data_IF_477637883552
#
_entry.id   IF_477637883552
#
_cell.length_a   1.000
_cell.length_b   1.000
_cell.length_c   1.000
_cell.angle_alpha   90.00
_cell.angle_beta   90.00
_cell.angle_gamma   90.00
#
_symmetry.space_group_name_H-M   'P 1'
#
loop_
_entity.id
_entity.type
_entity.pdbx_description
1 polymer ?
#
# COMPACT_ATOMS: atom_id res chain seq x y z
N UNK A 1 6.93 -15.60 24.23
CA UNK A 1 6.35 -15.49 22.78
C UNK A 1 6.13 -13.95 22.78
N UNK A 2 6.40 -12.92 22.79
CA UNK A 2 6.04 -11.62 22.61
C UNK A 2 6.22 -11.50 20.45
N UNK A 3 5.06 -11.67 20.02
CA UNK A 3 5.52 -11.67 19.00
C UNK A 3 4.72 -9.59 19.06
N UNK A 4 5.95 -9.16 18.39
CA UNK A 4 5.78 -7.58 18.32
C UNK A 4 5.13 -7.45 17.18
N UNK A 5 3.41 -6.81 17.28
CA UNK A 5 2.91 -6.18 15.72
C UNK A 5 3.93 -4.98 15.17
N UNK A 6 4.47 -5.43 14.65
CA UNK A 6 5.17 -4.01 13.78
C UNK A 6 4.32 -3.90 12.68
N UNK A 7 3.27 -3.10 12.40
CA UNK A 7 2.82 -2.73 11.68
C UNK A 7 3.36 -1.88 10.51
N UNK A 8 3.67 -2.06 9.06
CA UNK A 8 4.83 -1.24 8.44
C UNK A 8 3.64 -0.40 7.49
N UNK A 9 3.61 0.40 6.87
CA UNK A 9 2.69 1.29 6.87
C UNK A 9 3.54 1.91 5.12
N UNK A 10 3.22 1.07 4.24
CA UNK A 10 4.10 1.81 2.86
C UNK A 10 3.80 3.33 2.03
N UNK A 11 4.08 4.35 2.54
CA UNK A 11 4.31 5.59 1.74
C UNK A 11 4.99 5.82 0.54
N UNK A 12 4.42 6.21 -0.76
CA UNK A 12 4.95 6.46 -1.60
C UNK A 12 4.68 7.98 -2.14
N UNK A 13 5.76 8.46 -2.72
CA UNK A 13 5.36 9.46 -3.10
C UNK A 13 5.07 9.63 -4.62
N UNK A 14 4.41 11.23 -4.94
CA UNK A 14 4.05 11.32 -6.32
C UNK A 14 5.22 11.28 -7.77
N UNK A 15 5.09 10.70 -8.84
CA UNK A 15 5.99 10.90 -9.95
C UNK A 15 5.22 11.81 -10.96
N UNK A 16 6.39 12.44 -11.69
CA UNK A 16 5.89 13.10 -12.68
C UNK A 16 4.97 12.68 -13.79
N UNK A 17 4.18 13.58 -14.19
CA UNK A 17 3.11 13.28 -15.28
C UNK A 17 3.57 12.37 -16.02
N UNK A 18 4.84 12.49 -16.41
CA UNK A 18 5.63 11.37 -17.92
C UNK A 18 5.81 10.32 -17.62
N UNK A 19 5.80 9.52 -16.57
CA UNK A 19 6.15 8.50 -16.15
C UNK A 19 5.14 7.86 -15.61
N UNK A 20 4.04 8.16 -15.53
CA UNK A 20 2.82 7.64 -15.25
C UNK A 20 2.07 5.97 -16.50
N UNK A 21 1.47 5.23 -16.24
CA UNK A 21 0.97 4.25 -16.65
C UNK A 21 2.17 2.95 -17.40
N UNK A 22 4.15 3.55 -16.89
CA UNK A 22 5.04 2.61 -17.63
C UNK A 22 5.07 1.73 -16.62
N UNK A 23 4.35 1.62 -15.47
CA UNK A 23 5.04 0.29 -14.53
C UNK A 23 5.40 0.25 -13.26
N UNK A 24 6.37 1.67 -13.22
CA UNK A 24 7.88 2.00 -12.58
C UNK A 24 6.81 1.97 -11.04
N UNK A 25 5.44 2.49 -10.61
CA UNK A 25 4.96 2.54 -9.61
C UNK A 25 5.13 0.77 -9.24
N UNK A 26 4.59 -0.44 -10.03
CA UNK A 26 4.16 -1.62 -9.63
C UNK A 26 5.92 -2.30 -8.97
N UNK A 27 6.68 -1.25 -10.38
CA UNK A 27 8.29 -2.55 -9.85
C UNK A 27 8.93 -1.74 -8.50
N UNK A 28 8.97 -0.72 -8.41
CA UNK A 28 9.50 -0.30 -7.49
C UNK A 28 8.70 -0.77 -6.08
N UNK A 29 7.11 -0.35 -5.79
CA UNK A 29 5.95 -1.59 -4.45
C UNK A 29 6.77 -3.07 -4.67
N UNK A 30 6.80 -3.80 -5.82
CA UNK A 30 7.13 -5.08 -5.75
C UNK A 30 8.40 -5.00 -5.12
N UNK A 31 9.54 -4.53 -5.22
CA UNK A 31 11.16 -4.59 -4.70
C UNK A 31 11.23 -4.10 -3.79
N UNK A 32 10.33 -2.99 -3.01
CA UNK A 32 9.60 -2.54 -2.00
C UNK A 32 9.20 -4.09 -0.77
N UNK A 33 8.58 -4.80 -1.09
CA UNK A 33 7.68 -6.05 -1.21
C UNK A 33 8.68 -6.82 -0.73
N UNK A 34 9.79 -7.07 -1.50
CA UNK A 34 11.04 -7.68 -1.50
C UNK A 34 12.06 -7.69 -0.29
N UNK A 35 12.04 -6.58 -0.29
CA UNK A 35 13.25 -5.78 0.52
C UNK A 35 12.32 -5.76 1.97
N UNK A 36 11.11 -5.94 2.22
CA UNK A 36 10.38 -5.87 3.58
C UNK A 36 10.53 -7.48 4.09
N UNK A 37 10.33 -8.02 3.40
CA UNK A 37 10.15 -9.85 3.43
C UNK A 37 11.86 -10.26 3.70
N UNK A 38 12.96 -9.63 2.99
CA UNK A 38 14.05 -10.22 2.54
C UNK A 38 14.92 -9.68 3.99
N UNK A 39 14.86 -8.36 4.07
CA UNK A 39 15.88 -7.29 4.95
C UNK A 39 15.00 -7.05 6.40
N UNK A 40 14.07 -6.70 6.14
CA UNK A 40 13.15 -6.47 7.24
C UNK A 40 12.33 -7.72 8.02
N UNK A 41 11.93 -8.68 7.65
CA UNK A 41 11.93 -10.24 7.99
C UNK A 41 10.45 -9.62 8.52
N UNK A 42 9.29 -8.89 7.86
CA UNK A 42 7.98 -8.67 7.71
C UNK A 42 7.10 -9.91 7.78
N UNK A 43 6.44 -10.25 8.74
CA UNK A 43 5.16 -11.03 8.61
C UNK A 43 3.59 -10.71 7.29
N UNK A 44 3.69 -9.22 6.95
CA UNK A 44 3.00 -8.45 6.42
C UNK A 44 3.10 -7.19 5.53
N UNK A 45 2.52 -6.21 4.88
CA UNK A 45 2.67 -5.24 4.14
C UNK A 45 1.11 -4.75 4.27
N UNK A 46 0.98 -3.15 4.48
CA UNK A 46 -0.47 -2.67 4.75
C UNK A 46 -0.15 -1.67 3.34
N UNK A 47 -1.24 -1.12 2.73
CA UNK A 47 -0.97 0.29 1.79
C UNK A 47 -2.35 0.63 2.09
N UNK A 48 -2.42 1.62 2.19
CA UNK A 48 -3.92 2.47 2.13
C UNK A 48 -3.43 3.84 0.77
N UNK A 49 -5.11 4.02 0.32
CA UNK A 49 -5.28 5.41 -0.44
C UNK A 49 -6.13 5.81 -0.31
N UNK A 50 -7.02 6.48 -0.69
CA UNK A 50 -8.31 7.28 -0.61
C UNK A 50 -8.70 6.31 -1.74
N UNK A 51 -10.45 6.36 -1.66
CA UNK A 51 -11.10 5.57 -2.64
C UNK A 51 -11.45 5.69 -3.69
N UNK A 52 -11.19 7.23 -4.27
CA UNK A 52 -10.73 8.07 -5.54
C UNK A 52 -9.66 7.54 -6.09
N UNK A 53 -8.79 6.74 -5.54
CA UNK A 53 -7.25 7.23 -6.30
C UNK A 53 -7.36 5.66 -7.43
N UNK A 54 -8.09 5.45 -8.01
CA UNK A 54 -7.76 4.16 -8.71
C UNK A 54 -6.50 3.70 -9.25
N UNK A 55 -5.77 5.14 -9.83
CA UNK A 55 -4.06 4.35 -10.17
C UNK A 55 -3.68 3.85 -8.57
N UNK A 56 -3.60 3.92 -7.78
CA UNK A 56 -2.80 3.04 -6.50
C UNK A 56 -3.25 2.32 -5.97
N UNK A 57 -4.51 2.00 -6.49
CA UNK A 57 -5.58 0.84 -6.14
C UNK A 57 -5.47 -0.51 -6.79
N UNK A 58 -4.72 -0.22 -8.28
CA UNK A 58 -4.71 -0.90 -9.23
C UNK A 58 -3.08 -1.49 -9.19
N UNK A 59 -2.40 -0.20 -8.52
CA UNK A 59 -1.06 -0.96 -8.18
C UNK A 59 -1.18 -1.92 -6.99
N UNK A 60 -1.88 -1.70 -5.97
CA UNK A 60 -2.05 -2.46 -4.89
C UNK A 60 -2.89 -3.99 -5.35
N UNK A 61 -3.58 -3.80 -6.23
CA UNK A 61 -4.22 -5.53 -6.90
C UNK A 61 -3.21 -5.79 -7.92
N UNK A 62 -2.90 -5.21 -8.47
CA UNK A 62 -1.72 -5.73 -9.36
C UNK A 62 -0.52 -6.66 -8.63
N UNK A 63 -0.16 -5.78 -7.34
CA UNK A 63 0.83 -6.51 -6.48
C UNK A 63 0.14 -7.85 -5.55
N UNK A 64 -0.66 -8.27 -6.36
CA UNK A 64 -1.53 -9.52 -5.11
C UNK A 64 -2.06 -9.18 -3.62
N UNK A 65 -2.11 -7.55 -3.76
CA UNK A 65 -2.82 -7.34 -2.06
C UNK A 65 -3.97 -7.20 -2.37
N UNK A 66 -5.29 -7.73 -1.04
CA UNK A 66 -6.01 -7.83 -0.68
C UNK A 66 -7.02 -6.76 0.24
N UNK A 67 -7.87 -6.07 -0.44
CA UNK A 67 -8.65 -5.39 0.41
C UNK A 67 -8.95 -5.27 1.63
N UNK A 68 -8.96 -4.89 2.81
CA UNK A 68 -9.30 -5.39 4.24
C UNK A 68 -10.22 -4.49 4.47
N UNK A 69 -10.34 -3.28 4.79
CA UNK A 69 -11.46 -2.33 5.41
C UNK A 69 -11.17 -1.02 4.41
N UNK A 70 -12.76 -0.34 4.72
CA UNK A 70 -12.76 0.84 3.73
C UNK A 70 -13.17 1.76 5.03
N UNK A 71 -12.53 2.92 5.34
CA UNK A 71 -12.96 3.93 6.55
C UNK A 71 -12.86 5.40 5.97
N UNK A 72 -13.32 6.11 6.97
CA UNK A 72 -12.91 7.61 7.16
C UNK A 72 -11.76 8.39 7.32
N UNK A 73 -10.36 8.64 6.68
CA UNK A 73 -9.51 8.86 7.04
C UNK A 73 -9.46 10.75 8.27
N UNK A 74 -9.17 10.14 9.56
CA UNK A 74 -8.98 10.68 10.74
C UNK A 74 -8.84 12.64 9.95
N UNK A 75 -7.65 12.49 9.60
CA UNK A 75 -6.73 14.05 9.36
C UNK A 75 -6.92 14.36 7.74
N UNK A 76 -8.68 13.82 7.14
CA UNK A 76 -8.64 14.05 5.93
C UNK A 76 -10.33 14.63 5.81
N UNK A 77 -11.15 14.25 6.84
CA UNK A 77 -12.26 14.07 7.32
C UNK A 77 -13.05 15.07 6.95
N UNK A 78 -12.85 16.77 6.70
CA UNK A 78 -13.34 17.54 5.83
C UNK A 78 -12.89 17.83 4.81
N UNK A 79 -12.59 16.93 3.68
CA UNK A 79 -12.31 16.87 1.86
C UNK A 79 -13.21 15.38 2.04
N UNK A 80 -14.37 15.81 1.93
CA UNK A 80 -15.32 15.06 1.49
C UNK A 80 -14.85 13.93 -0.05
N UNK A 81 -13.98 14.14 -0.31
CA UNK A 81 -13.22 13.74 -1.60
C UNK A 81 -12.44 12.75 -1.01
N UNK A 82 -11.19 13.01 -0.68
CA UNK A 82 -10.23 12.44 0.14
C UNK A 82 -10.52 11.27 1.65
N UNK A 83 -11.66 12.01 2.40
CA UNK A 83 -12.03 10.67 3.62
C UNK A 83 -11.86 9.61 3.10
N UNK A 84 -12.84 9.27 2.16
CA UNK A 84 -12.75 7.88 1.90
C UNK A 84 -11.85 6.87 1.83
N UNK A 85 -11.31 6.11 2.60
CA UNK A 85 -9.82 5.45 2.61
C UNK A 85 -9.94 4.14 2.46
N UNK A 86 -9.47 3.17 1.46
CA UNK A 86 -9.17 1.51 1.17
C UNK A 86 -7.73 1.16 1.95
N UNK A 87 -7.98 0.54 2.79
CA UNK A 87 -7.01 -0.57 2.87
C UNK A 87 -6.81 -2.12 2.65
N UNK A 88 -5.30 -1.98 2.06
CA UNK A 88 -4.55 -3.36 1.22
C UNK A 88 -4.07 -3.80 2.16
N UNK A 89 -4.12 -5.15 2.07
CA UNK A 89 -2.48 -6.00 3.18
C UNK A 89 -2.09 -6.82 1.75
N UNK A 90 -0.73 -7.29 2.58
CA UNK A 90 -0.05 -8.75 1.33
C UNK A 90 0.11 -9.64 3.11
N UNK A 91 0.22 -10.55 2.89
CA UNK A 91 1.33 -11.42 3.91
C UNK A 91 2.44 -11.95 3.38
N UNK A 92 3.33 -11.45 3.71
CA UNK A 92 4.58 -11.78 2.95
C UNK A 92 5.21 -13.30 3.78
N UNK A 93 4.87 -14.38 2.83
CA UNK A 93 5.34 -15.35 2.81
C UNK A 93 6.86 -16.03 2.10
N UNK A 94 8.01 -16.26 2.47
CA UNK A 94 9.21 -16.86 1.93
C UNK A 94 8.86 -17.87 1.16
N UNK A 95 9.11 -17.82 -0.18
CA UNK A 95 9.30 -18.95 -1.29
C UNK A 95 9.54 -20.52 -0.98
#
# INVERSE_FOLDING_TARGET
MIKSDKQYIFKSERFGFRDWNQGFATEGAKRCLDYALTHLNLDKVNAMAPKINIPSINVMKKLGMEEVLTFNHPLLIDDARLRECVLYEIKLVMP
#
